data_IF_479542081647
#
_entry.id   IF_479542081647
#
_cell.length_a   1.000
_cell.length_b   1.000
_cell.length_c   1.000
_cell.angle_alpha   90.00
_cell.angle_beta   90.00
_cell.angle_gamma   90.00
#
_symmetry.space_group_name_H-M   'P 1'
#
loop_
_entity.id
_entity.type
_entity.pdbx_description
1 polymer ?
#
# COMPACT_ATOMS: atom_id res chain seq x y z
N UNK A 1 13.13 25.85 0.51
CA UNK A 1 12.28 25.37 1.37
C UNK A 1 11.28 24.45 1.00
N UNK A 2 12.04 22.86 0.82
CA UNK A 2 10.55 22.15 0.29
C UNK A 2 9.68 22.20 0.99
N UNK A 3 8.06 22.10 0.82
CA UNK A 3 7.11 21.40 1.54
C UNK A 3 7.42 20.39 2.22
N UNK A 4 6.31 20.27 3.54
CA UNK A 4 6.28 18.92 3.93
C UNK A 4 5.57 17.71 3.21
N UNK A 5 4.51 18.43 2.40
CA UNK A 5 3.56 17.93 1.18
C UNK A 5 4.70 17.53 0.00
N UNK A 6 5.69 17.97 -0.49
CA UNK A 6 6.56 17.73 -1.28
C UNK A 6 7.58 16.15 -0.85
N UNK A 7 7.78 16.40 0.43
CA UNK A 7 8.79 14.77 0.87
C UNK A 7 7.81 13.29 1.07
N UNK A 8 6.68 14.06 1.55
CA UNK A 8 5.80 12.63 1.68
C UNK A 8 5.18 12.22 0.20
N UNK A 9 5.09 12.90 -0.62
CA UNK A 9 5.09 12.75 -2.06
C UNK A 9 6.23 11.81 -2.62
N UNK A 10 7.37 12.55 -2.49
CA UNK A 10 8.50 11.31 -2.72
C UNK A 10 8.94 10.79 -2.12
N UNK A 11 8.45 10.05 -1.06
CA UNK A 11 8.24 8.70 0.14
C UNK A 11 7.41 7.86 -0.59
N UNK A 12 6.03 8.25 -0.94
CA UNK A 12 5.09 7.19 -1.71
C UNK A 12 5.54 7.27 -2.90
N UNK A 13 6.01 7.65 -3.60
CA UNK A 13 6.37 7.26 -5.09
C UNK A 13 7.49 6.40 -4.59
N UNK A 14 8.63 6.14 -4.37
CA UNK A 14 9.73 5.30 -4.04
C UNK A 14 9.04 4.13 -3.31
N UNK A 15 8.32 4.13 -2.57
CA UNK A 15 7.61 2.92 -1.83
C UNK A 15 6.52 2.22 -2.87
N UNK A 16 6.07 2.78 -3.99
CA UNK A 16 5.08 2.41 -4.87
C UNK A 16 6.39 2.15 -5.92
N UNK A 17 7.56 2.97 -6.27
CA UNK A 17 8.04 1.59 -7.03
C UNK A 17 8.94 0.54 -6.40
N UNK A 18 8.93 0.49 -5.14
CA UNK A 18 9.79 -0.52 -5.29
C UNK A 18 8.50 -1.44 -4.96
N UNK A 19 7.58 -1.68 -4.73
CA UNK A 19 6.18 -2.38 -4.74
C UNK A 19 6.10 -3.28 -5.98
N UNK A 20 6.48 -2.02 -7.37
CA UNK A 20 5.68 -2.46 -8.55
C UNK A 20 6.78 -3.26 -9.48
N UNK A 21 8.31 -2.78 -8.77
CA UNK A 21 9.81 -3.84 -8.86
C UNK A 21 9.22 -4.88 -8.45
N UNK A 22 8.29 -5.23 -7.63
CA UNK A 22 8.45 -6.95 -6.89
C UNK A 22 7.71 -7.28 -7.71
N UNK A 23 6.51 -6.81 -7.87
CA UNK A 23 5.26 -7.42 -8.24
C UNK A 23 3.98 -6.39 -9.18
N UNK A 24 3.78 -6.40 -10.65
CA UNK A 24 3.28 -5.95 -11.53
C UNK A 24 2.08 -5.28 -10.76
N UNK A 25 1.08 -5.12 -11.28
CA UNK A 25 -0.09 -4.41 -10.91
C UNK A 25 -1.29 -5.86 -11.44
N UNK A 26 -0.87 -6.26 -12.40
CA UNK A 26 -1.69 -8.17 -12.68
C UNK A 26 -1.70 -8.42 -12.37
N UNK A 27 -0.65 -8.97 -11.42
CA UNK A 27 -0.07 -9.89 -10.08
C UNK A 27 -1.05 -9.61 -9.25
N UNK A 28 -0.79 -7.92 -8.86
CA UNK A 28 -1.34 -7.60 -7.47
C UNK A 28 -3.02 -8.00 -7.60
N UNK A 29 -3.65 -7.75 -8.34
CA UNK A 29 -4.73 -7.64 -8.79
C UNK A 29 -5.38 -9.27 -9.19
N UNK A 30 -4.33 -10.32 -9.73
CA UNK A 30 -4.86 -11.35 -9.53
C UNK A 30 -4.72 -12.17 -8.18
N UNK A 31 -3.42 -11.72 -7.19
CA UNK A 31 -3.88 -12.09 -5.70
C UNK A 31 -5.17 -11.51 -5.32
N UNK A 32 -5.42 -10.48 -5.09
CA UNK A 32 -6.72 -9.90 -4.63
C UNK A 32 -7.90 -10.50 -5.25
N UNK A 33 -7.88 -10.97 -5.78
CA UNK A 33 -9.34 -12.37 -7.26
C UNK A 33 -9.32 -13.19 -6.42
N UNK A 34 -7.98 -13.75 -6.19
CA UNK A 34 -7.71 -15.45 -5.79
C UNK A 34 -7.98 -15.61 -4.65
N UNK A 35 -7.88 -14.47 -3.69
CA UNK A 35 -7.92 -14.08 -2.16
C UNK A 35 -9.35 -14.20 -1.62
N UNK A 36 -9.94 -15.18 -0.66
CA UNK A 36 -11.26 -14.87 -0.02
C UNK A 36 -11.12 -14.04 0.79
N UNK A 37 -9.88 -13.66 1.96
CA UNK A 37 -9.92 -12.92 2.62
C UNK A 37 -9.41 -11.85 2.13
N UNK A 38 -8.77 -10.39 3.08
CA UNK A 38 -8.60 -8.53 2.50
C UNK A 38 -7.02 -9.27 2.32
N UNK A 39 -6.37 -8.38 1.14
CA UNK A 39 -4.73 -8.56 1.32
C UNK A 39 -4.26 -6.89 1.45
N UNK A 40 -3.16 -7.12 1.86
CA UNK A 40 -2.57 -5.88 2.48
C UNK A 40 -0.71 -6.07 2.64
N UNK A 41 -0.41 -5.03 1.56
CA UNK A 41 1.11 -4.56 1.35
C UNK A 41 1.84 -4.28 2.70
N UNK A 42 2.72 -5.19 3.23
CA UNK A 42 3.37 -4.36 4.72
C UNK A 42 4.62 -4.07 4.30
N UNK A 43 4.36 -2.32 5.14
CA UNK A 43 5.62 -2.07 4.98
C UNK A 43 6.71 -2.10 6.49
N UNK A 44 7.71 -1.69 6.88
CA UNK A 44 8.79 -1.47 8.03
C UNK A 44 8.21 -0.49 8.31
N UNK A 45 7.89 0.08 9.38
CA UNK A 45 7.64 1.28 10.39
C UNK A 45 8.72 2.65 10.29
N UNK A 46 10.17 1.71 10.40
CA UNK A 46 11.26 2.78 10.67
C UNK A 46 11.58 3.14 9.23
N UNK A 47 11.98 2.38 8.25
CA UNK A 47 12.91 2.49 7.30
C UNK A 47 11.65 2.53 5.92
N UNK A 48 10.60 2.20 5.98
CA UNK A 48 8.88 2.37 4.83
C UNK A 48 9.39 1.21 3.74
N UNK A 49 10.20 0.22 4.03
CA UNK A 49 10.99 -0.73 2.89
C UNK A 49 9.45 -1.50 2.54
N UNK A 50 9.12 -2.35 1.59
CA UNK A 50 8.42 -2.97 1.31
C UNK A 50 9.07 -4.31 1.99
N UNK A 51 8.05 -5.47 3.16
CA UNK A 51 8.38 -6.78 3.07
C UNK A 51 7.75 -7.82 2.83
N UNK A 52 6.66 -7.67 2.22
CA UNK A 52 5.68 -8.88 2.31
C UNK A 52 4.25 -8.52 1.60
N UNK A 53 3.39 -9.56 1.27
CA UNK A 53 1.76 -9.48 1.47
C UNK A 53 1.51 -10.60 2.65
N UNK A 54 0.52 -9.58 3.49
CA UNK A 54 -0.58 -9.85 3.96
C UNK A 54 -1.96 -10.24 3.41
N UNK A 55 -2.21 -11.89 3.80
CA UNK A 55 -3.89 -12.01 3.58
C UNK A 55 -4.22 -12.54 4.74
N UNK A 56 -5.22 -11.93 4.99
CA UNK A 56 -6.24 -11.75 6.64
C UNK A 56 -6.92 -10.82 6.83
N UNK A 57 -8.08 -10.45 8.18
CA UNK A 57 -8.63 -10.01 8.57
C UNK A 57 -7.80 -8.30 8.89
N UNK A 58 -8.22 -7.77 8.95
CA UNK A 58 -7.80 -6.40 9.35
C UNK A 58 -7.41 -5.90 11.27
N UNK A 59 -8.30 -6.81 11.60
CA UNK A 59 -8.36 -6.77 13.10
C UNK A 59 -6.93 -7.20 14.09
N UNK A 60 -5.86 -6.90 13.44
CA UNK A 60 -4.03 -8.12 13.94
C UNK A 60 -3.70 -6.22 13.91
N UNK A 61 -3.17 -6.32 15.17
CA UNK A 61 -2.00 -5.68 15.28
C UNK A 61 -0.50 -5.79 14.25
N UNK A 62 -0.34 -5.14 13.28
CA UNK A 62 0.93 -4.98 12.50
C UNK A 62 2.31 -4.75 13.21
N UNK A 63 2.17 -4.46 14.45
CA UNK A 63 3.62 -3.97 15.44
C UNK A 63 4.28 -2.87 14.44
N UNK A 64 5.77 -3.34 14.19
CA UNK A 64 6.72 -2.76 13.63
C UNK A 64 6.35 -2.48 12.12
N UNK A 65 5.16 -2.71 11.55
CA UNK A 65 4.61 -2.71 10.10
C UNK A 65 3.55 -2.21 9.84
N UNK A 66 3.38 -1.28 9.10
CA UNK A 66 2.46 -0.36 7.72
C UNK A 66 1.61 -1.91 7.54
N UNK A 67 0.52 -1.88 7.51
CA UNK A 67 -0.41 -2.26 6.80
C UNK A 67 -1.37 -1.41 5.74
N UNK A 68 -1.07 -1.91 4.36
CA UNK A 68 -2.17 -0.90 3.50
C UNK A 68 -2.52 -2.00 2.61
N UNK A 69 -3.85 -1.57 2.60
CA UNK A 69 -5.27 -2.86 1.99
C UNK A 69 -4.71 -2.68 0.70
N UNK A 70 -4.98 -3.60 -0.18
CA UNK A 70 -4.75 -3.68 -1.67
C UNK A 70 -6.39 -3.03 -2.09
N UNK A 71 -6.75 -2.24 -2.99
CA UNK A 71 -8.07 -2.04 -4.04
C UNK A 71 -8.99 -3.30 -3.94
N UNK A 72 -9.36 -3.57 -3.54
CA UNK A 72 -10.16 -5.12 -3.68
C UNK A 72 -11.47 -4.28 -4.88
N UNK A 73 -12.07 -3.46 -4.81
CA UNK A 73 -13.00 -3.49 -5.41
C UNK A 73 -12.74 -3.06 -6.86
N UNK A 74 -11.30 -2.12 -7.38
CA UNK A 74 -10.51 -2.61 -8.53
C UNK A 74 -10.26 -3.65 -9.32
N UNK A 75 -10.53 -4.81 -8.14
CA UNK A 75 -9.63 -6.01 -8.79
C UNK A 75 -10.95 -6.86 -8.89
N UNK A 76 -12.18 -6.63 -8.05
CA UNK A 76 -12.74 -7.97 -8.36
C UNK A 76 -14.48 -7.65 -8.69
N UNK A 77 -14.57 -6.43 -8.33
CA UNK A 77 -16.27 -5.68 -8.68
C UNK A 77 -16.21 -4.69 -10.22
N UNK A 78 -14.82 -3.99 -10.16
CA UNK A 78 -15.02 -3.55 -11.31
C UNK A 78 -13.76 -3.06 -11.56
N UNK A 79 -13.24 -4.23 -12.39
CA UNK A 79 -11.86 -4.38 -12.85
C UNK A 79 -11.33 -3.57 -13.59
N UNK A 80 -10.35 -2.65 -13.24
CA UNK A 80 -9.73 -1.58 -13.75
C UNK A 80 -8.33 -1.20 -13.48
N UNK A 81 -7.42 -1.60 -13.94
CA UNK A 81 -5.69 -1.62 -13.79
C UNK A 81 -5.63 -0.26 -13.61
N UNK A 82 -5.94 1.14 -14.09
CA UNK A 82 -5.29 2.70 -13.57
C UNK A 82 -6.02 2.50 -12.41
N UNK A 83 -7.38 2.34 -12.30
CA UNK A 83 -8.11 2.98 -11.00
C UNK A 83 -7.51 1.96 -10.01
N UNK A 84 -6.98 0.74 -9.97
CA UNK A 84 -6.21 0.22 -9.15
C UNK A 84 -5.19 0.40 -8.82
N UNK A 85 -3.83 0.70 -9.71
CA UNK A 85 -2.66 1.66 -9.78
C UNK A 85 -2.88 2.71 -8.75
N UNK A 86 -3.63 3.56 -9.55
CA UNK A 86 -3.80 5.24 -8.31
C UNK A 86 -4.18 5.24 -7.31
N UNK A 87 -5.60 3.93 -6.96
CA UNK A 87 -5.79 4.08 -5.87
C UNK A 87 -4.64 3.77 -4.73
N UNK A 88 -3.76 2.75 -5.26
CA UNK A 88 -2.82 1.40 -4.26
C UNK A 88 -2.07 2.94 -3.84
N UNK A 89 -1.04 3.42 -5.00
CA UNK A 89 -0.63 5.15 -4.53
C UNK A 89 -1.23 5.81 -3.50
N UNK A 90 -2.34 6.09 -3.90
CA UNK A 90 -3.39 6.94 -2.70
C UNK A 90 -3.12 6.07 -1.46
N UNK A 91 -3.45 4.44 -1.18
CA UNK A 91 -3.26 4.49 -0.24
C UNK A 91 -2.30 4.54 0.80
N UNK A 92 -0.85 4.13 -0.07
CA UNK A 92 0.59 4.20 0.32
C UNK A 92 1.00 5.92 0.94
N UNK A 93 0.24 6.70 -0.30
CA UNK A 93 0.33 8.24 0.57
C UNK A 93 -0.57 8.47 1.83
N UNK A 94 -1.37 7.61 2.29
CA UNK A 94 -2.47 8.28 3.13
C UNK A 94 -1.68 7.43 4.64
N UNK A 95 -1.62 6.09 4.20
CA UNK A 95 -0.87 5.32 5.40
C UNK A 95 0.75 6.25 5.81
N UNK A 96 1.26 6.36 5.07
CA UNK A 96 2.63 7.35 5.52
C UNK A 96 2.47 8.70 6.19
N UNK A 97 1.63 9.33 5.19
CA UNK A 97 1.40 10.18 6.25
C UNK A 97 0.28 10.39 7.90
N UNK A 98 -0.05 9.57 7.88
CA UNK A 98 -0.96 8.72 8.72
C UNK A 98 0.06 8.90 10.01
N UNK A 99 1.04 7.73 9.79
CA UNK A 99 1.98 7.66 10.46
C UNK A 99 2.91 8.80 11.05
N UNK A 100 3.54 9.71 10.43
CA UNK A 100 3.96 11.10 9.94
C UNK A 100 3.03 11.88 11.58
N UNK A 101 1.94 11.72 10.90
CA UNK A 101 0.62 12.78 12.13
C UNK A 101 0.35 12.08 13.69
N UNK A 102 0.68 10.70 13.92
CA UNK A 102 1.07 9.68 14.99
C UNK A 102 2.26 10.23 15.61
N UNK A 103 3.22 10.05 15.10
CA UNK A 103 4.71 10.59 15.95
C UNK A 103 5.20 11.78 15.88
N UNK A 104 4.50 13.33 15.63
CA UNK A 104 4.81 14.40 15.57
C UNK A 104 4.24 14.53 17.48
#
# INVERSE_FOLDING_TARGET
MMSLEDESSHEAEKVCCSIFQRFSVDELMRLVRESQEDVYILLHREDRDFVDIYIGKNNKDFGEFIAIPLPKRFAVLEPDRNYFEVTLRANVALALKGEKDFHT
#
